data_IF_818355504952
#
_entry.id   IF_818355504952
#
_cell.length_a   1.000
_cell.length_b   1.000
_cell.length_c   1.000
_cell.angle_alpha   90.00
_cell.angle_beta   90.00
_cell.angle_gamma   90.00
#
_symmetry.space_group_name_H-M   'P 1'
#
loop_
_entity.id
_entity.type
_entity.pdbx_description
1 polymer ?
#
# COMPACT_ATOMS: atom_id res chain seq x y z
N UNK A 1 -32.81 53.24 -21.60
CA UNK A 1 -33.26 53.78 -22.73
C UNK A 1 -31.91 55.48 -22.59
N UNK A 2 -31.56 55.47 -23.59
CA UNK A 2 -30.56 56.08 -24.18
C UNK A 2 -29.44 56.54 -23.39
N UNK A 3 -28.33 55.70 -23.78
CA UNK A 3 -26.78 56.91 -23.99
C UNK A 3 -26.41 56.17 -25.56
N UNK A 4 -26.73 56.49 -26.77
CA UNK A 4 -26.31 55.98 -28.35
C UNK A 4 -24.80 56.94 -28.63
N UNK A 5 -23.73 56.22 -29.04
CA UNK A 5 -23.02 56.97 -29.34
C UNK A 5 -22.77 56.05 -30.78
N UNK A 6 -23.30 56.37 -32.02
CA UNK A 6 -22.69 56.07 -33.24
C UNK A 6 -21.97 55.56 -33.31
N UNK A 7 -21.16 54.52 -34.63
CA UNK A 7 -21.77 54.35 -36.02
C UNK A 7 -20.61 55.46 -36.79
N UNK A 8 -19.59 55.12 -37.70
CA UNK A 8 -19.67 54.02 -38.91
C UNK A 8 -18.37 54.09 -39.70
N UNK A 9 -18.20 52.98 -40.06
CA UNK A 9 -17.65 52.88 -41.33
C UNK A 9 -16.15 52.52 -42.13
N UNK A 10 -15.49 51.44 -42.09
CA UNK A 10 -14.95 51.50 -43.58
C UNK A 10 -14.92 49.85 -43.56
N UNK A 11 -15.77 49.97 -44.75
CA UNK A 11 -16.10 49.26 -46.03
C UNK A 11 -14.75 48.13 -46.82
N UNK A 12 -15.19 47.17 -47.44
CA UNK A 12 -14.41 45.81 -48.47
C UNK A 12 -13.62 46.66 -49.73
N UNK A 13 -12.47 45.99 -50.07
CA UNK A 13 -12.06 45.85 -51.18
C UNK A 13 -10.86 46.73 -51.73
N UNK A 14 -9.23 45.97 -52.35
CA UNK A 14 -9.14 45.82 -53.36
C UNK A 14 -7.81 44.65 -53.56
N UNK A 15 -8.46 43.85 -54.71
CA UNK A 15 -7.20 42.60 -55.02
C UNK A 15 -5.86 43.41 -55.90
N UNK A 16 -5.25 42.10 -56.10
CA UNK A 16 -4.44 41.88 -57.08
C UNK A 16 -2.76 42.12 -56.72
N UNK A 17 -1.85 40.84 -56.59
CA UNK A 17 -1.83 39.56 -57.24
C UNK A 17 -0.58 39.13 -57.76
N UNK A 18 -0.08 37.94 -57.39
CA UNK A 18 0.84 37.10 -57.92
C UNK A 18 0.84 35.67 -58.07
N UNK A 19 0.43 34.96 -58.80
CA UNK A 19 0.39 33.47 -58.95
C UNK A 19 1.85 32.73 -59.01
N UNK A 20 1.76 31.56 -57.92
CA UNK A 20 2.48 30.25 -58.51
C UNK A 20 1.40 29.47 -58.78
N UNK A 21 1.98 28.89 -59.36
CA UNK A 21 1.22 27.43 -60.02
C UNK A 21 1.32 25.90 -58.62
N UNK A 22 0.96 25.29 -58.55
CA UNK A 22 0.61 23.79 -57.84
C UNK A 22 0.25 22.68 -58.66
N UNK A 23 1.06 21.98 -58.98
CA UNK A 23 0.23 20.90 -59.68
C UNK A 23 1.31 19.86 -59.48
N UNK A 24 0.79 18.68 -59.25
CA UNK A 24 1.33 17.31 -59.02
C UNK A 24 0.83 16.52 -57.76
N UNK A 25 0.36 15.84 -57.86
CA UNK A 25 -0.07 14.42 -56.85
C UNK A 25 0.76 12.91 -57.08
N UNK A 26 1.38 13.18 -55.46
CA UNK A 26 1.33 11.01 -54.99
C UNK A 26 1.85 11.52 -53.66
N UNK A 27 0.93 10.91 -52.82
CA UNK A 27 1.63 10.46 -51.12
C UNK A 27 1.83 9.04 -51.42
N UNK A 28 2.90 8.44 -51.08
CA UNK A 28 3.62 7.47 -50.72
C UNK A 28 3.09 7.05 -49.96
N UNK A 29 2.78 6.07 -49.56
CA UNK A 29 2.47 5.56 -48.07
C UNK A 29 3.35 5.20 -48.13
N UNK A 30 4.06 5.07 -46.45
CA UNK A 30 5.04 5.20 -45.71
C UNK A 30 4.33 4.04 -44.67
N UNK A 31 4.67 2.79 -44.98
CA UNK A 31 4.07 1.89 -43.68
C UNK A 31 5.05 1.85 -41.89
N UNK A 32 4.57 2.68 -40.94
CA UNK A 32 4.90 1.97 -40.05
C UNK A 32 4.52 1.15 -39.43
N UNK A 33 4.92 0.18 -39.23
CA UNK A 33 4.60 -1.05 -38.11
C UNK A 33 4.75 -0.94 -37.06
N UNK A 34 3.22 -0.85 -36.05
CA UNK A 34 3.52 -0.99 -34.28
C UNK A 34 2.48 -2.01 -34.37
N UNK A 35 3.43 -3.31 -34.19
CA UNK A 35 2.83 -4.29 -33.22
C UNK A 35 2.52 -4.06 -32.08
N UNK A 36 0.76 -3.37 -32.18
CA UNK A 36 0.18 -3.88 -30.73
C UNK A 36 0.09 -5.14 -30.19
N UNK A 37 0.58 -5.24 -28.84
CA UNK A 37 0.09 -6.69 -28.64
C UNK A 37 -1.72 -6.93 -28.29
N UNK A 38 -2.20 -7.77 -29.12
CA UNK A 38 -3.48 -8.25 -29.88
C UNK A 38 -3.89 -8.65 -27.41
N UNK A 39 -5.01 -7.45 -27.71
CA UNK A 39 -6.15 -7.90 -26.75
C UNK A 39 -6.57 -8.89 -26.53
N UNK A 40 -5.58 -9.84 -25.07
CA UNK A 40 -6.09 -10.89 -24.84
C UNK A 40 -7.01 -11.76 -24.73
N UNK A 41 -8.50 -12.11 -25.37
CA UNK A 41 -9.40 -12.44 -24.68
C UNK A 41 -10.07 -12.63 -23.50
N UNK A 42 -11.03 -12.65 -22.79
CA UNK A 42 -10.97 -13.07 -21.36
C UNK A 42 -11.75 -14.61 -21.61
N UNK A 43 -11.24 -15.82 -21.63
CA UNK A 43 -11.84 -16.89 -21.39
C UNK A 43 -12.36 -17.17 -20.19
N UNK A 44 -14.03 -17.30 -20.20
CA UNK A 44 -14.60 -17.16 -19.09
C UNK A 44 -14.63 -18.67 -18.35
N UNK A 45 -13.75 -19.84 -18.68
CA UNK A 45 -13.87 -20.64 -18.15
C UNK A 45 -11.96 -21.38 -18.07
N UNK A 46 -11.47 -20.63 -16.45
CA UNK A 46 -10.82 -21.71 -15.86
C UNK A 46 -11.19 -22.48 -15.30
N UNK A 47 -11.27 -23.96 -15.81
CA UNK A 47 -10.97 -25.20 -15.14
C UNK A 47 -10.00 -25.27 -13.81
N UNK A 48 -10.71 -25.78 -12.68
CA UNK A 48 -9.70 -25.56 -11.38
C UNK A 48 -8.18 -26.46 -11.68
N UNK A 49 -7.76 -26.84 -12.75
CA UNK A 49 -6.68 -27.96 -12.67
C UNK A 49 -5.61 -27.60 -14.00
N UNK A 50 -6.04 -26.21 -14.75
CA UNK A 50 -4.82 -25.21 -15.47
C UNK A 50 -3.64 -24.50 -15.28
N UNK A 51 -3.16 -24.35 -13.62
CA UNK A 51 -2.13 -23.69 -12.96
C UNK A 51 -0.85 -24.96 -13.45
N UNK A 52 -0.33 -25.08 -13.53
CA UNK A 52 0.69 -25.86 -13.34
C UNK A 52 1.86 -25.70 -11.59
N UNK A 53 2.37 -26.56 -11.16
CA UNK A 53 2.55 -26.94 -9.78
C UNK A 53 3.29 -25.28 -9.05
N UNK A 54 2.67 -24.59 -8.38
CA UNK A 54 3.54 -23.08 -7.92
C UNK A 54 4.47 -23.14 -7.54
N UNK A 55 5.66 -22.49 -8.06
CA UNK A 55 6.63 -22.40 -7.75
C UNK A 55 6.55 -21.60 -5.90
N UNK A 56 6.53 -22.51 -4.76
CA UNK A 56 6.74 -21.76 -3.53
C UNK A 56 7.94 -21.04 -3.41
N UNK A 57 9.02 -21.46 -3.85
CA UNK A 57 10.84 -21.23 -3.47
C UNK A 57 10.40 -20.09 -4.24
N UNK A 58 10.13 -19.53 -5.19
CA UNK A 58 10.72 -18.17 -5.89
C UNK A 58 9.38 -16.87 -6.01
N UNK A 59 8.83 -17.49 -5.06
CA UNK A 59 7.37 -16.31 -4.60
C UNK A 59 7.94 -14.96 -4.32
N UNK A 60 8.00 -13.88 -5.43
CA UNK A 60 8.38 -12.80 -4.88
C UNK A 60 6.85 -12.25 -4.21
N UNK A 61 6.93 -10.92 -3.90
CA UNK A 61 5.65 -9.81 -4.06
C UNK A 61 4.91 -9.12 -4.82
N UNK A 62 4.29 -10.05 -5.86
CA UNK A 62 3.47 -10.22 -6.87
C UNK A 62 2.12 -10.63 -6.68
N UNK A 63 1.44 -9.95 -7.63
CA UNK A 63 0.01 -10.54 -7.92
C UNK A 63 0.16 -11.42 -8.52
N UNK A 64 -0.33 -12.74 -7.83
CA UNK A 64 -0.86 -13.88 -8.82
C UNK A 64 -2.23 -14.13 -8.25
N UNK A 65 -3.65 -13.27 -9.46
CA UNK A 65 -4.46 -13.84 -8.79
C UNK A 65 -5.43 -15.59 -8.10
N UNK A 66 -5.94 -15.33 -7.16
CA UNK A 66 -6.20 -16.55 -6.82
C UNK A 66 -7.92 -16.68 -7.24
N UNK A 67 -8.50 -17.93 -6.75
CA UNK A 67 -9.71 -18.28 -7.43
C UNK A 67 -10.74 -17.13 -7.02
N UNK A 68 -10.67 -17.03 -5.87
CA UNK A 68 -11.93 -16.26 -5.20
C UNK A 68 -11.80 -15.15 -4.58
N UNK A 69 -13.04 -14.08 -4.61
CA UNK A 69 -12.50 -12.88 -3.41
C UNK A 69 -13.97 -12.25 -3.33
N UNK A 70 -13.86 -12.08 -1.86
CA UNK A 70 -15.27 -11.57 -1.12
C UNK A 70 -15.69 -10.04 -1.56
N UNK A 71 -17.04 -9.96 -1.88
CA UNK A 71 -17.39 -8.73 -1.78
C UNK A 71 -18.85 -8.66 -0.98
N UNK A 72 -18.81 -6.84 -0.34
CA UNK A 72 -19.96 -6.81 0.66
C UNK A 72 -20.09 -5.60 -0.36
N UNK A 73 -21.97 -5.17 -0.60
CA UNK A 73 -21.76 -3.68 -0.66
C UNK A 73 -22.48 -2.74 0.26
N UNK A 74 -22.27 -1.65 0.39
CA UNK A 74 -23.58 -0.62 1.35
C UNK A 74 -24.06 0.52 0.74
N UNK A 75 -25.14 0.60 1.04
CA UNK A 75 -26.05 1.77 0.80
C UNK A 75 -25.83 3.00 1.60
N UNK A 76 -26.59 4.09 1.07
CA UNK A 76 -26.87 5.19 1.38
C UNK A 76 -26.86 5.82 3.10
N UNK A 77 -27.64 4.33 3.83
CA UNK A 77 -27.76 4.61 4.75
C UNK A 77 -26.70 3.91 5.94
N UNK A 78 -25.66 3.50 5.19
CA UNK A 78 -24.34 3.05 6.38
C UNK A 78 -24.40 1.41 6.50
N UNK A 79 -25.56 0.81 6.22
CA UNK A 79 -25.93 -0.75 5.92
C UNK A 79 -25.02 -1.44 5.12
N UNK A 80 -24.49 -2.42 5.55
CA UNK A 80 -23.41 -3.35 4.87
C UNK A 80 -24.38 -4.73 4.73
N UNK A 81 -24.57 -5.20 3.37
CA UNK A 81 -25.14 -6.26 3.05
C UNK A 81 -24.57 -7.13 3.21
N UNK A 82 -25.45 -8.64 3.41
CA UNK A 82 -24.79 -10.19 3.38
C UNK A 82 -23.55 -10.03 2.22
N UNK A 83 -22.25 -10.70 3.15
CA UNK A 83 -21.31 -10.62 1.68
C UNK A 83 -21.43 -11.82 1.11
N UNK A 84 -20.64 -12.13 -0.24
CA UNK A 84 -20.57 -13.21 -1.22
C UNK A 84 -19.12 -13.55 -1.31
N UNK A 85 -18.87 -14.56 -1.55
CA UNK A 85 -17.38 -14.68 -2.53
C UNK A 85 -17.99 -14.87 -3.90
N UNK A 86 -17.17 -14.35 -4.71
CA UNK A 86 -17.07 -14.31 -6.53
C UNK A 86 -15.74 -14.85 -6.52
N UNK A 87 -16.29 -15.74 -7.92
CA UNK A 87 -14.72 -15.69 -8.67
C UNK A 87 -13.96 -14.61 -8.68
N UNK A 88 -12.55 -14.15 -8.77
CA UNK A 88 -11.96 -13.40 -8.70
C UNK A 88 -11.95 -13.16 -10.49
N UNK A 89 -12.01 -11.56 -10.24
CA UNK A 89 -12.08 -11.07 -11.36
C UNK A 89 -11.82 -9.54 -11.65
N UNK A 90 -12.23 -8.54 -12.36
CA UNK A 90 -12.27 -7.28 -12.75
C UNK A 90 -13.88 -6.83 -12.03
N UNK A 91 -13.63 -5.79 -11.45
CA UNK A 91 -14.66 -4.98 -10.87
C UNK A 91 -15.11 -4.12 -11.99
N UNK A 92 -17.00 -3.86 -12.16
CA UNK A 92 -17.09 -2.64 -12.93
C UNK A 92 -17.08 -1.63 -11.52
N UNK A 93 -17.15 -0.41 -12.21
CA UNK A 93 -17.35 0.86 -11.80
C UNK A 93 -17.74 1.72 -12.71
N UNK A 94 -18.78 2.92 -12.13
CA UNK A 94 -19.20 4.00 -13.13
C UNK A 94 -17.92 5.17 -12.76
N UNK A 95 -17.58 5.71 -14.37
CA UNK A 95 -16.88 6.35 -14.47
C UNK A 95 -16.73 7.57 -13.56
N UNK A 96 -17.84 8.12 -13.46
CA UNK A 96 -18.52 8.78 -11.91
C UNK A 96 -17.92 8.43 -10.92
N UNK A 97 -17.89 7.31 -10.59
CA UNK A 97 -17.24 6.96 -9.03
C UNK A 97 -16.44 8.03 -8.37
N UNK A 98 -16.42 7.92 -6.71
CA UNK A 98 -15.82 8.61 -5.73
C UNK A 98 -14.44 8.67 -5.97
N UNK A 99 -14.41 6.93 -5.79
CA UNK A 99 -12.93 6.70 -5.72
C UNK A 99 -12.08 7.04 -7.12
N UNK A 100 -12.60 6.82 -7.81
CA UNK A 100 -12.29 7.11 -9.49
C UNK A 100 -11.50 8.93 -9.65
N UNK A 101 -12.39 9.20 -8.96
CA UNK A 101 -12.35 11.37 -9.42
C UNK A 101 -12.11 12.19 -8.23
N UNK A 102 -11.98 11.57 -6.96
CA UNK A 102 -11.60 12.08 -5.68
C UNK A 102 -10.60 11.47 -4.83
N UNK A 103 -10.73 10.06 -5.18
CA UNK A 103 -9.85 9.18 -4.33
C UNK A 103 -10.20 8.87 -3.36
N UNK A 104 -11.38 8.86 -2.84
CA UNK A 104 -12.34 8.32 -1.43
C UNK A 104 -12.35 6.48 -1.44
N UNK A 105 -11.39 6.36 -0.84
CA UNK A 105 -10.77 4.66 -0.87
C UNK A 105 -10.05 4.29 0.37
N UNK A 106 -9.71 3.36 0.63
CA UNK A 106 -8.94 2.78 2.05
C UNK A 106 -8.79 1.34 1.53
N UNK A 107 -7.28 0.88 2.34
CA UNK A 107 -7.50 -0.68 2.00
C UNK A 107 -6.73 -0.92 3.12
N UNK A 108 -6.99 -1.94 3.63
CA UNK A 108 -6.10 -3.05 4.58
C UNK A 108 -4.84 -3.80 3.72
N UNK A 109 -4.02 -4.36 5.01
CA UNK A 109 -3.10 -5.16 4.39
C UNK A 109 -2.16 -6.14 5.82
N UNK A 110 -3.33 -7.67 5.63
CA UNK A 110 -2.87 -8.69 6.51
C UNK A 110 -2.63 -9.54 5.56
N UNK A 111 -1.98 -10.99 6.60
CA UNK A 111 -1.73 -12.35 6.41
C UNK A 111 -2.32 -13.01 7.10
N UNK A 112 -2.22 -14.47 6.21
CA UNK A 112 -2.58 -15.63 6.73
C UNK A 112 -0.97 -16.86 6.42
N UNK A 113 -1.45 -17.00 7.09
CA UNK A 113 -0.13 -18.31 7.61
C UNK A 113 -0.51 -19.91 7.70
N UNK A 114 -0.03 -20.81 6.83
CA UNK A 114 -0.52 -22.05 7.04
C UNK A 114 0.04 -22.29 8.34
N UNK A 115 -0.24 -23.04 9.48
CA UNK A 115 0.09 -23.34 10.66
C UNK A 115 1.88 -24.52 10.26
N UNK A 116 2.26 -24.58 11.36
CA UNK A 116 3.12 -25.09 11.32
C UNK A 116 2.99 -26.81 12.04
N UNK A 117 2.19 -26.95 12.75
CA UNK A 117 2.11 -27.59 13.64
C UNK A 117 0.50 -27.73 13.13
N UNK A 118 -0.14 -29.43 13.03
CA UNK A 118 -1.81 -29.11 12.62
C UNK A 118 -2.25 -28.86 11.11
N UNK A 119 -3.79 -29.05 11.45
CA UNK A 119 -4.13 -28.68 10.24
C UNK A 119 -4.65 -26.98 10.42
N UNK A 120 -5.20 -26.14 9.41
CA UNK A 120 -5.59 -24.80 9.91
C UNK A 120 -4.37 -23.95 9.18
N UNK A 121 -5.17 -23.01 9.19
CA UNK A 121 -4.65 -21.31 9.01
C UNK A 121 -4.69 -20.23 9.97
N UNK A 122 -3.73 -19.62 10.06
CA UNK A 122 -3.21 -18.33 11.51
C UNK A 122 -3.53 -16.76 10.42
N UNK A 123 -4.50 -16.07 11.31
CA UNK A 123 -4.07 -14.85 10.89
C UNK A 123 -3.74 -13.92 11.95
N UNK A 124 -3.39 -12.69 11.59
CA UNK A 124 -2.33 -12.29 12.18
C UNK A 124 -2.86 -10.83 12.74
N UNK A 125 -3.78 -10.40 14.02
CA UNK A 125 -4.18 -9.39 14.59
C UNK A 125 -5.30 -8.94 13.09
N UNK A 126 -6.48 -9.50 12.62
CA UNK A 126 -7.33 -9.00 12.02
C UNK A 126 -8.01 -8.11 12.68
N UNK A 127 -8.21 -8.31 13.85
CA UNK A 127 -9.43 -6.91 14.37
C UNK A 127 -8.77 -5.60 14.22
N UNK A 128 -7.26 -5.83 14.82
CA UNK A 128 -6.48 -4.62 14.87
C UNK A 128 -6.58 -3.71 13.16
N UNK A 129 -6.44 -4.53 12.29
CA UNK A 129 -6.77 -3.66 10.71
C UNK A 129 -8.27 -3.62 10.41
N UNK A 130 -9.42 -4.43 11.39
CA UNK A 130 -10.65 -3.77 11.36
C UNK A 130 -10.95 -2.22 11.93
N UNK A 131 -10.63 -2.18 12.77
CA UNK A 131 -10.27 -0.69 13.57
C UNK A 131 -9.76 0.07 12.89
N UNK A 132 -8.56 0.22 12.28
CA UNK A 132 -7.80 0.95 11.63
C UNK A 132 -8.44 1.46 10.22
N UNK A 133 -9.13 0.16 10.05
CA UNK A 133 -9.80 1.31 8.27
C UNK A 133 -11.10 1.86 9.36
N UNK A 134 -12.00 1.39 9.96
CA UNK A 134 -12.73 2.12 10.91
C UNK A 134 -12.51 3.49 10.89
N UNK A 135 -10.91 3.91 11.90
CA UNK A 135 -10.83 5.10 11.69
C UNK A 135 -10.81 5.91 10.59
N UNK A 136 -10.12 4.96 9.49
CA UNK A 136 -9.89 5.72 8.22
C UNK A 136 -11.29 6.04 7.50
N UNK A 137 -12.14 5.59 8.10
CA UNK A 137 -13.45 5.75 7.15
C UNK A 137 -14.03 6.78 7.72
N UNK A 138 -13.89 6.77 9.03
CA UNK A 138 -14.29 8.30 9.85
C UNK A 138 -13.95 9.36 9.15
N UNK A 139 -12.22 9.12 9.44
CA UNK A 139 -11.54 10.97 8.38
C UNK A 139 -12.19 10.48 6.85
N UNK A 140 -12.43 9.64 6.07
CA UNK A 140 -12.72 9.86 4.55
C UNK A 140 -14.26 9.92 4.26
N UNK A 141 -15.28 10.51 5.28
CA UNK A 141 -16.49 10.24 5.48
C UNK A 141 -17.08 8.81 5.00
N UNK A 142 -16.33 8.18 5.07
CA UNK A 142 -17.28 6.95 4.58
C UNK A 142 -17.91 5.74 5.72
N UNK A 143 -19.04 4.95 5.08
CA UNK A 143 -19.30 3.73 6.50
C UNK A 143 -18.37 2.43 6.12
N UNK A 144 -17.95 1.97 7.09
CA UNK A 144 -17.13 1.10 7.77
C UNK A 144 -17.85 -0.07 7.46
N UNK A 145 -17.38 -1.64 7.30
CA UNK A 145 -17.68 -3.03 8.00
C UNK A 145 -17.68 -2.75 9.48
N UNK A 146 -18.29 -3.71 10.11
CA UNK A 146 -18.17 -4.04 11.71
C UNK A 146 -16.61 -4.99 11.81
N UNK A 147 -16.12 -4.93 13.07
CA UNK A 147 -15.07 -5.81 13.23
C UNK A 147 -15.09 -7.11 12.71
N UNK A 148 -16.17 -7.78 13.22
CA UNK A 148 -16.73 -8.86 12.89
C UNK A 148 -16.97 -9.32 11.03
N UNK A 149 -17.99 -8.36 10.60
CA UNK A 149 -17.79 -8.13 8.99
C UNK A 149 -16.70 -8.20 8.23
N UNK A 150 -15.57 -7.58 8.87
CA UNK A 150 -14.28 -7.68 8.02
C UNK A 150 -13.74 -8.74 8.24
N UNK A 151 -13.53 -9.28 9.86
CA UNK A 151 -12.92 -10.45 10.71
C UNK A 151 -13.49 -11.74 9.92
N UNK A 152 -14.70 -11.90 8.96
CA UNK A 152 -15.43 -12.93 8.46
C UNK A 152 -15.20 -12.81 7.05
N UNK A 153 -15.20 -11.63 6.31
CA UNK A 153 -15.16 -11.65 5.01
C UNK A 153 -13.39 -12.37 4.96
N UNK A 154 -12.22 -11.78 5.63
CA UNK A 154 -11.13 -11.96 5.44
C UNK A 154 -10.89 -13.70 5.82
N UNK A 155 -12.09 -14.03 6.38
CA UNK A 155 -11.61 -15.69 6.70
C UNK A 155 -12.02 -16.09 5.94
N UNK A 156 -13.61 -15.74 5.11
CA UNK A 156 -13.92 -16.69 4.16
C UNK A 156 -13.34 -16.18 2.78
N UNK A 157 -12.67 -15.63 2.84
CA UNK A 157 -11.17 -15.21 1.59
C UNK A 157 -10.45 -16.17 1.72
N UNK A 158 -10.12 -16.36 2.68
CA UNK A 158 -8.80 -17.47 3.08
C UNK A 158 -9.23 -19.00 2.83
N UNK A 159 -10.17 -19.18 3.41
CA UNK A 159 -10.88 -20.61 3.76
C UNK A 159 -11.05 -20.88 1.92
N UNK A 160 -11.88 -19.74 1.17
CA UNK A 160 -12.30 -20.29 -0.49
C UNK A 160 -10.82 -20.06 -1.08
N UNK A 161 -9.66 -19.77 -1.04
CA UNK A 161 -8.16 -19.96 -1.77
C UNK A 161 -7.55 -20.80 -0.75
N UNK A 162 -7.78 -21.50 -0.19
CA UNK A 162 -7.07 -22.18 1.07
C UNK A 162 -5.53 -22.89 0.15
N UNK A 163 -5.78 -23.42 -1.26
CA UNK A 163 -4.85 -23.59 -2.22
C UNK A 163 -3.98 -22.80 -2.67
N UNK A 164 -4.22 -21.51 -2.52
CA UNK A 164 -2.80 -20.40 -2.38
C UNK A 164 -2.11 -20.67 -1.58
N UNK A 165 -2.46 -20.86 -0.41
CA UNK A 165 -1.98 -20.72 1.15
C UNK A 165 -0.50 -20.99 0.79
N UNK A 166 0.68 -20.85 0.89
CA UNK A 166 2.10 -21.13 0.83
C UNK A 166 1.84 -22.47 1.86
N UNK A 167 2.97 -23.20 1.64
CA UNK A 167 3.18 -24.13 2.39
C UNK A 167 4.36 -23.41 3.50
N UNK A 168 4.33 -23.85 4.83
CA UNK A 168 5.20 -23.51 6.18
C UNK A 168 6.31 -22.75 5.81
N UNK A 169 6.83 -21.93 6.01
CA UNK A 169 8.26 -21.72 5.34
C UNK A 169 8.76 -20.57 4.14
N UNK A 170 7.64 -21.09 3.85
CA UNK A 170 7.59 -20.68 1.92
C UNK A 170 7.09 -19.50 1.91
N UNK A 171 6.09 -18.81 2.45
CA UNK A 171 5.58 -17.14 2.20
C UNK A 171 4.23 -17.69 3.18
N UNK A 172 3.35 -16.28 2.87
CA UNK A 172 2.47 -15.92 3.45
C UNK A 172 1.12 -15.97 2.27
N UNK A 173 -0.05 -15.96 2.27
CA UNK A 173 -1.74 -15.31 1.85
C UNK A 173 -1.39 -14.07 1.99
N UNK A 174 -1.48 -13.07 1.35
CA UNK A 174 -1.16 -11.76 1.64
C UNK A 174 -2.99 -11.57 1.31
N UNK A 175 -3.22 -10.80 2.07
CA UNK A 175 -4.91 -10.25 2.09
C UNK A 175 -5.49 -9.16 1.83
N UNK A 176 -5.93 -8.63 1.12
CA UNK A 176 -6.01 -7.06 0.98
C UNK A 176 -7.75 -6.87 0.72
N UNK A 177 -8.07 -6.27 1.75
CA UNK A 177 -9.12 -5.77 2.06
C UNK A 177 -9.37 -4.65 1.62
N UNK A 178 -9.95 -3.83 0.78
CA UNK A 178 -10.38 -2.27 0.09
C UNK A 178 -11.62 -2.12 0.60
N UNK A 179 -11.82 -1.21 0.99
CA UNK A 179 -13.17 0.07 0.61
C UNK A 179 -13.57 0.99 -0.20
N UNK A 180 -13.84 1.37 -0.87
CA UNK A 180 -14.07 2.08 -1.82
C UNK A 180 -15.73 2.65 -1.91
N UNK A 181 -15.21 4.04 -2.16
CA UNK A 181 -16.16 4.73 -3.04
C UNK A 181 -16.88 4.47 -4.27
N UNK A 182 -18.15 4.06 -4.49
CA UNK A 182 -18.66 3.38 -5.69
C UNK A 182 -19.07 3.97 -6.27
N UNK A 183 -20.28 4.90 -5.40
CA UNK A 183 -21.45 5.47 -5.70
C UNK A 183 -20.96 6.73 -7.15
N UNK A 184 -21.52 6.59 -7.78
CA UNK A 184 -21.94 8.19 -9.13
C UNK A 184 -21.66 9.46 -7.92
N UNK A 185 -20.75 10.07 -8.61
CA UNK A 185 -21.16 11.55 -8.01
C UNK A 185 -19.82 12.65 -8.60
N UNK A 186 -20.84 13.63 -9.45
CA UNK A 186 -19.85 14.81 -9.70
C UNK A 186 -19.44 15.54 -8.76
N UNK A 187 -20.42 15.97 -7.79
CA UNK A 187 -19.98 17.00 -6.89
C UNK A 187 -19.14 16.76 -5.89
N UNK A 188 -18.08 17.65 -4.74
CA UNK A 188 -17.24 17.07 -3.79
C UNK A 188 -18.30 16.89 -3.01
N UNK A 189 -18.91 15.92 -2.24
CA UNK A 189 -19.21 15.33 -1.53
C UNK A 189 -18.81 13.52 -1.07
N UNK A 190 -19.38 13.17 -0.10
CA UNK A 190 -19.07 11.42 0.33
C UNK A 190 -20.06 11.13 -0.66
N UNK A 191 -19.29 9.40 -1.34
CA UNK A 191 -20.34 8.87 -2.59
C UNK A 191 -21.45 7.99 -1.95
N UNK A 192 -22.60 8.23 -2.43
CA UNK A 192 -23.13 7.81 -1.85
C UNK A 192 -23.50 6.18 -1.57
N UNK A 193 -22.42 5.60 -2.19
CA UNK A 193 -22.76 3.74 -2.14
C UNK A 193 -21.15 3.59 -2.04
N UNK A 194 -21.02 2.21 -1.44
CA UNK A 194 -19.75 1.80 -1.06
C UNK A 194 -19.19 0.45 -1.12
N UNK A 195 -18.19 -0.15 -1.86
CA UNK A 195 -17.94 -1.30 -1.48
C UNK A 195 -16.83 -1.83 -0.97
N UNK A 196 -16.86 -3.35 0.16
CA UNK A 196 -15.74 -3.70 0.46
C UNK A 196 -15.48 -4.76 0.01
N UNK A 197 -14.53 -4.71 -0.20
CA UNK A 197 -14.16 -6.00 -1.34
C UNK A 197 -12.67 -6.82 -0.54
N UNK A 198 -12.48 -8.00 -0.39
CA UNK A 198 -11.33 -8.74 0.05
C UNK A 198 -10.66 -9.71 -0.84
N UNK A 199 -9.83 -9.60 -1.67
CA UNK A 199 -9.06 -10.66 -2.26
C UNK A 199 -7.96 -10.77 -1.75
N UNK A 200 -7.05 -11.63 -2.28
CA UNK A 200 -5.58 -12.45 -1.79
C UNK A 200 -4.59 -12.74 -3.12
N UNK A 201 -3.29 -12.92 -2.75
CA UNK A 201 -2.50 -13.44 -3.05
C UNK A 201 -1.62 -13.94 -2.72
N UNK A 202 -0.69 -15.50 -3.28
CA UNK A 202 0.59 -15.75 -1.96
C UNK A 202 1.68 -14.74 -2.20
N UNK A 203 2.29 -14.71 -1.54
CA UNK A 203 3.38 -13.92 -1.62
C UNK A 203 4.70 -14.14 -0.72
N UNK A 204 6.09 -13.81 -1.46
CA UNK A 204 7.36 -14.64 -0.51
C UNK A 204 8.02 -13.22 -0.02
N UNK A 205 9.08 -12.86 -0.02
CA UNK A 205 9.77 -11.78 0.28
C UNK A 205 9.06 -10.55 -0.59
N UNK A 206 9.14 -9.12 0.55
CA UNK A 206 8.67 -8.15 -0.13
C UNK A 206 10.32 -7.67 -1.49
N UNK A 207 11.26 -7.60 -0.53
CA UNK A 207 12.19 -7.05 -1.65
C UNK A 207 13.02 -8.17 -2.49
N UNK A 208 13.35 -7.88 -3.49
CA UNK A 208 13.80 -8.53 -4.38
C UNK A 208 15.24 -9.18 -3.88
N UNK A 209 16.07 -8.71 -3.43
CA UNK A 209 17.03 -8.69 -2.53
C UNK A 209 16.71 -9.89 -1.07
N UNK A 210 15.73 -10.30 -0.88
CA UNK A 210 15.24 -11.22 0.11
C UNK A 210 14.99 -10.59 1.49
N UNK A 211 15.56 -11.18 2.47
CA UNK A 211 16.16 -10.39 3.59
C UNK A 211 17.14 -9.75 3.63
N UNK A 212 17.87 -9.37 2.45
CA UNK A 212 19.05 -8.48 2.76
C UNK A 212 18.29 -7.07 3.30
N UNK A 213 19.33 -6.54 4.33
CA UNK A 213 19.45 -4.95 4.24
C UNK A 213 19.19 -3.99 3.34
N UNK A 214 17.95 -2.75 3.51
CA UNK A 214 17.90 -2.36 2.90
C UNK A 214 18.47 -0.82 2.76
N UNK A 215 18.70 -0.12 1.63
CA UNK A 215 19.65 1.06 1.64
C UNK A 215 18.49 2.18 1.40
N UNK A 216 17.82 3.32 1.91
CA UNK A 216 17.33 4.56 1.97
C UNK A 216 17.97 5.64 1.12
N UNK A 217 17.11 6.42 0.59
CA UNK A 217 17.41 8.07 0.56
C UNK A 217 16.34 9.35 1.38
N UNK A 218 16.93 9.96 2.03
CA UNK A 218 16.16 10.59 2.74
C UNK A 218 15.89 11.98 1.52
N UNK A 219 14.44 11.97 1.58
CA UNK A 219 14.21 13.27 0.58
C UNK A 219 13.43 13.81 0.86
N UNK A 220 14.04 15.68 0.46
CA UNK A 220 14.32 16.98 1.03
C UNK A 220 13.23 17.68 0.19
N UNK A 221 12.54 17.29 -0.75
CA UNK A 221 11.56 18.13 -1.11
C UNK A 221 10.77 17.86 -1.22
N UNK A 222 9.96 16.68 -1.23
CA UNK A 222 8.71 15.84 -1.23
C UNK A 222 8.45 15.04 0.46
N UNK A 223 7.25 16.02 0.66
CA UNK A 223 6.81 15.65 1.88
C UNK A 223 5.38 14.10 1.93
N UNK A 224 6.00 13.21 2.60
CA UNK A 224 4.66 12.63 2.70
C UNK A 224 3.16 12.60 3.62
N UNK A 225 3.60 13.67 4.10
CA UNK A 225 2.36 13.97 5.16
C UNK A 225 2.75 15.35 5.35
N UNK A 226 1.55 15.98 5.53
CA UNK A 226 1.66 17.11 6.55
C UNK A 226 0.37 17.28 7.80
N UNK A 227 1.00 17.86 8.87
CA UNK A 227 -0.19 18.11 10.04
C UNK A 227 -1.30 18.60 9.57
N UNK A 228 -2.49 17.35 9.67
CA UNK A 228 -4.20 17.82 9.94
C UNK A 228 -4.64 17.29 8.32
N UNK A 229 -3.11 16.78 7.82
CA UNK A 229 -3.62 15.76 6.36
C UNK A 229 -4.13 14.40 6.56
N UNK A 230 -4.16 13.50 5.79
CA UNK A 230 -4.43 12.03 5.98
C UNK A 230 -3.37 10.88 5.95
N UNK A 231 -1.95 11.42 6.57
CA UNK A 231 -0.79 10.73 6.86
C UNK A 231 -1.10 9.38 7.78
N UNK A 232 -1.71 9.77 8.79
CA UNK A 232 -2.05 8.89 10.12
C UNK A 232 -3.09 7.57 9.01
N UNK A 233 -3.89 8.17 8.39
CA UNK A 233 -4.95 6.73 7.64
C UNK A 233 -4.55 6.27 6.15
N UNK A 234 -4.78 4.92 6.30
CA UNK A 234 -4.52 4.19 5.18
C UNK A 234 -5.36 4.34 3.86
N UNK A 235 -5.32 5.39 3.73
CA UNK A 235 -5.80 5.90 2.05
C UNK A 235 -5.18 5.58 0.67
N UNK A 236 -5.72 5.62 -0.04
CA UNK A 236 -5.61 5.52 -1.44
C UNK A 236 -4.54 7.27 -1.82
N UNK A 237 -4.68 7.99 -1.25
CA UNK A 237 -4.64 9.41 -1.17
C UNK A 237 -3.03 9.74 -0.86
N UNK A 238 -2.67 8.95 0.03
CA UNK A 238 -1.17 8.81 0.08
C UNK A 238 -0.07 8.39 -0.43
N UNK A 239 -0.54 7.20 -1.23
CA UNK A 239 0.59 6.47 -1.93
C UNK A 239 0.58 6.94 -3.21
N UNK A 240 0.11 7.48 -4.18
CA UNK A 240 0.09 8.17 -5.28
C UNK A 240 1.00 9.51 -5.33
N UNK A 241 1.57 10.45 -4.57
CA UNK A 241 2.35 11.45 -4.23
C UNK A 241 3.90 10.92 -4.48
N UNK A 242 3.89 10.15 -3.45
CA UNK A 242 5.03 9.60 -2.96
C UNK A 242 5.93 8.75 -4.45
N UNK A 243 5.10 8.34 -5.07
CA UNK A 243 5.92 7.22 -6.42
C UNK A 243 6.94 8.28 -7.26
N UNK A 244 7.11 9.62 -7.49
CA UNK A 244 7.88 10.50 -8.19
C UNK A 244 9.10 10.17 -7.32
N UNK A 245 9.09 10.48 -5.99
CA UNK A 245 10.54 10.34 -4.85
C UNK A 245 10.77 9.21 -4.89
N UNK A 246 10.28 8.26 -4.90
CA UNK A 246 10.87 6.95 -5.03
C UNK A 246 11.12 5.86 -5.94
N UNK A 247 10.49 6.53 -7.41
CA UNK A 247 11.25 6.09 -8.52
C UNK A 247 12.61 6.75 -8.29
N UNK A 248 12.71 7.74 -8.21
CA UNK A 248 14.16 9.00 -8.42
C UNK A 248 15.02 8.05 -7.61
N UNK A 249 14.62 7.60 -6.09
CA UNK A 249 15.63 6.61 -5.07
C UNK A 249 16.13 5.57 -6.02
N UNK A 250 14.81 4.76 -6.65
CA UNK A 250 15.53 3.71 -7.07
C UNK A 250 15.90 3.96 -8.71
N UNK A 251 15.92 4.77 -8.92
CA UNK A 251 16.98 4.74 -10.56
C UNK A 251 18.62 5.30 -10.12
N UNK A 252 18.60 5.95 -8.62
CA UNK A 252 19.92 5.95 -7.98
C UNK A 252 20.53 4.44 -6.97
N UNK A 253 19.80 3.73 -7.40
CA UNK A 253 20.11 2.72 -7.12
C UNK A 253 19.69 2.27 -4.94
N UNK A 254 18.99 3.29 -4.54
CA UNK A 254 18.12 2.98 -3.51
C UNK A 254 17.20 1.90 -3.20
N UNK A 255 16.66 1.32 -2.38
CA UNK A 255 15.59 0.50 -1.90
C UNK A 255 14.62 1.00 -1.89
N UNK A 256 14.75 2.51 -1.00
CA UNK A 256 13.29 2.57 -1.21
C UNK A 256 13.62 4.52 -0.33
N UNK A 257 12.84 5.26 -0.17
CA UNK A 257 12.87 6.53 0.58
C UNK A 257 12.52 6.94 1.65
N UNK A 258 13.17 7.90 2.62
CA UNK A 258 12.38 7.65 3.86
C UNK A 258 12.00 9.57 4.12
N UNK A 259 11.44 9.67 4.64
CA UNK A 259 10.61 10.81 4.75
C UNK A 259 10.74 11.97 5.94
N UNK A 260 11.06 13.46 5.85
CA UNK A 260 11.37 14.28 7.27
C UNK A 260 9.80 14.75 7.58
N UNK A 261 10.16 15.26 8.52
CA UNK A 261 8.18 15.78 8.48
C UNK A 261 8.38 17.48 7.65
N UNK A 262 6.97 17.86 7.65
CA UNK A 262 6.83 18.80 6.59
C UNK A 262 7.06 20.32 6.58
N UNK A 263 7.45 20.16 8.45
CA UNK A 263 7.47 21.79 9.07
C UNK A 263 8.93 22.15 9.45
N UNK A 264 9.53 20.88 9.57
CA UNK A 264 11.09 21.34 10.18
C UNK A 264 11.85 20.42 9.38
N UNK A 265 11.79 19.77 8.52
CA UNK A 265 12.76 19.00 7.57
C UNK A 265 13.69 18.69 8.50
N UNK A 266 13.22 18.18 9.27
CA UNK A 266 14.43 17.75 10.62
C UNK A 266 14.09 16.57 10.99
N UNK A 267 12.93 16.42 11.24
CA UNK A 267 12.61 14.81 11.88
C UNK A 267 11.89 13.67 11.09
N UNK A 268 12.71 12.43 11.32
CA UNK A 268 12.25 11.66 10.81
C UNK A 268 10.99 11.01 10.72
N UNK A 269 10.39 10.84 9.73
CA UNK A 269 8.82 9.79 10.08
C UNK A 269 8.93 8.74 9.71
N UNK A 270 8.26 7.99 8.39
CA UNK A 270 8.35 6.76 8.31
C UNK A 270 8.83 6.66 6.13
N UNK A 271 9.70 5.43 6.05
CA UNK A 271 9.43 4.81 4.54
C UNK A 271 8.39 5.17 3.87
N UNK A 272 8.72 4.93 2.59
CA UNK A 272 7.41 5.41 2.05
C UNK A 272 6.09 4.26 2.22
N UNK A 273 6.50 3.34 2.62
CA UNK A 273 5.27 2.22 2.98
C UNK A 273 5.48 1.86 4.59
N UNK A 274 6.58 2.01 5.40
CA UNK A 274 6.73 1.00 6.51
C UNK A 274 7.28 2.15 7.53
N UNK A 275 7.17 2.13 8.83
CA UNK A 275 7.26 2.64 10.13
C UNK A 275 9.21 2.59 9.94
N UNK A 276 9.43 3.82 11.24
CA UNK A 276 11.32 3.48 11.25
C UNK A 276 11.23 3.27 12.92
N UNK A 277 12.31 2.78 12.80
CA UNK A 277 12.89 2.13 14.28
C UNK A 277 14.27 2.67 14.54
N UNK A 278 15.06 3.59 15.13
CA UNK A 278 16.77 3.41 15.63
C UNK A 278 16.46 2.99 17.14
N UNK A 279 18.17 2.14 16.78
CA UNK A 279 18.37 1.37 18.70
C UNK A 279 19.45 2.31 18.65
N UNK A 280 19.92 2.78 20.07
CA UNK A 280 21.20 3.41 20.06
C UNK A 280 21.62 3.39 21.76
N UNK A 281 22.60 2.18 21.80
CA UNK A 281 23.02 2.15 23.24
C UNK A 281 21.92 1.08 23.39
N UNK A 282 21.24 0.26 23.27
CA UNK A 282 20.17 -0.62 23.57
C UNK A 282 19.09 -0.22 24.06
N UNK A 283 18.79 1.58 23.97
CA UNK A 283 16.97 1.96 23.89
C UNK A 283 16.69 2.24 22.21
N UNK A 284 15.70 1.57 21.95
CA UNK A 284 14.92 1.93 20.73
C UNK A 284 13.77 2.61 20.58
N UNK A 285 14.32 3.62 19.83
CA UNK A 285 13.49 4.79 19.91
C UNK A 285 12.60 4.75 17.91
N UNK A 286 11.37 4.91 18.40
CA UNK A 286 10.44 5.36 17.00
C UNK A 286 9.54 6.76 17.29
N UNK A 287 9.55 7.63 15.82
CA UNK A 287 8.41 8.22 15.73
C UNK A 287 7.08 8.04 16.09
N UNK A 288 6.32 9.09 17.18
CA UNK A 288 5.08 8.81 17.66
C UNK A 288 4.50 9.21 16.35
N UNK A 289 2.88 8.58 16.76
CA UNK A 289 2.10 8.78 15.58
C UNK A 289 0.73 9.52 15.98
N UNK A 290 1.46 11.15 15.57
CA UNK A 290 0.80 12.20 15.55
C UNK A 290 -0.26 12.98 14.40
N UNK A 291 -0.64 11.85 13.85
CA UNK A 291 -1.57 12.17 12.25
C UNK A 291 -0.63 12.31 11.03
N UNK A 292 0.78 12.73 11.04
CA UNK A 292 1.45 12.57 9.95
C UNK A 292 2.19 11.03 9.76
N UNK A 293 2.36 9.93 10.50
CA UNK A 293 2.89 8.36 10.99
C UNK A 293 1.50 7.52 10.69
N UNK A 294 1.40 6.79 9.83
CA UNK A 294 0.49 5.39 10.27
C UNK A 294 0.81 5.07 10.89
N UNK A 295 -0.22 4.58 12.00
CA UNK A 295 -0.09 3.80 13.10
C UNK A 295 0.27 1.96 12.69
N UNK A 296 1.10 1.61 12.08
CA UNK A 296 1.21 0.14 12.25
C UNK A 296 1.12 -0.22 12.97
N UNK A 297 0.46 -2.04 12.37
CA UNK A 297 -0.22 -3.02 13.38
C UNK A 297 1.21 -3.67 13.43
N UNK A 298 2.10 -3.81 12.87
CA UNK A 298 3.69 -4.35 12.86
C UNK A 298 4.08 -2.78 13.73
N UNK A 299 4.62 -1.83 13.54
CA UNK A 299 4.90 -1.33 14.90
C UNK A 299 4.54 -1.30 16.31
N UNK A 300 3.07 -1.45 16.10
CA UNK A 300 2.67 -1.66 17.76
C UNK A 300 2.96 -3.01 18.46
N UNK A 301 3.00 -3.69 17.21
CA UNK A 301 3.45 -5.36 17.48
C UNK A 301 5.25 -5.60 18.10
N UNK A 302 5.68 -4.80 17.45
CA UNK A 302 7.14 -4.37 17.63
C UNK A 302 7.34 -3.89 19.14
N UNK A 303 6.59 -3.14 19.46
CA UNK A 303 7.02 -2.32 20.69
C UNK A 303 6.33 -2.62 22.00
N UNK A 304 5.35 -3.49 21.51
CA UNK A 304 4.82 -4.63 22.82
C UNK A 304 5.99 -5.49 22.71
N UNK A 305 6.67 -6.04 22.19
CA UNK A 305 7.41 -7.45 21.81
C UNK A 305 8.48 -7.15 22.48
N UNK A 306 9.14 -5.77 22.16
CA UNK A 306 10.29 -5.09 22.67
C UNK A 306 10.19 -5.06 23.94
N UNK A 307 9.03 -4.35 24.55
CA UNK A 307 8.92 -4.23 25.71
C UNK A 307 8.80 -5.48 26.95
N UNK A 308 8.70 -6.47 26.40
CA UNK A 308 8.45 -7.56 26.87
C UNK A 308 9.70 -8.53 26.70
N UNK A 309 10.47 -8.23 26.30
CA UNK A 309 11.99 -8.74 26.29
C UNK A 309 12.78 -7.74 26.94
N UNK A 310 12.31 -7.13 27.71
CA UNK A 310 13.12 -5.89 28.33
C UNK A 310 13.32 -4.86 27.98
N UNK A 311 13.70 -4.65 26.88
CA UNK A 311 13.95 -3.65 25.78
C UNK A 311 13.17 -2.02 26.57
N UNK A 312 13.87 -1.01 26.59
CA UNK A 312 13.52 0.42 26.47
C UNK A 312 12.94 0.90 25.39
N UNK A 313 12.17 1.21 25.11
CA UNK A 313 11.49 1.66 24.23
C UNK A 313 10.74 2.98 24.27
N UNK A 314 11.23 4.05 23.50
CA UNK A 314 10.28 5.31 23.26
C UNK A 314 9.96 5.66 21.89
N UNK A 315 8.94 6.25 22.08
CA UNK A 315 7.88 6.81 21.03
C UNK A 315 8.19 8.40 21.31
N UNK A 316 8.81 9.11 20.17
CA UNK A 316 9.15 10.21 20.67
C UNK A 316 9.36 10.92 19.07
N UNK A 317 9.98 12.20 19.02
CA UNK A 317 10.58 13.32 18.00
C UNK A 317 11.76 12.21 17.66
N UNK A 318 12.07 11.91 16.30
CA UNK A 318 13.39 11.27 16.24
C UNK A 318 13.92 11.92 15.15
N UNK A 319 14.94 12.72 15.26
CA UNK A 319 15.63 13.41 14.67
C UNK A 319 16.85 13.52 13.46
N UNK A 320 17.49 13.81 12.66
CA UNK A 320 18.12 13.54 11.76
C UNK A 320 19.77 13.04 12.66
N UNK A 321 19.82 13.84 13.54
CA UNK A 321 21.07 13.80 14.42
C UNK A 321 20.99 12.93 15.50
N UNK A 322 19.78 12.58 16.04
CA UNK A 322 19.64 10.81 16.31
C UNK A 322 19.89 9.57 15.22
N UNK A 323 19.33 10.14 14.48
CA UNK A 323 20.16 9.15 13.07
C UNK A 323 21.54 8.63 13.08
N UNK A 324 22.45 10.20 12.82
CA UNK A 324 23.81 9.91 12.69
C UNK A 324 24.72 9.31 13.74
N UNK A 325 23.78 9.16 14.77
CA UNK A 325 24.79 8.56 16.02
C UNK A 325 23.92 6.62 16.24
N UNK A 326 23.03 6.37 15.89
CA UNK A 326 22.19 5.38 16.18
C UNK A 326 23.14 4.02 15.46
N UNK A 327 23.10 3.06 16.39
CA UNK A 327 23.64 1.93 15.90
C UNK A 327 22.96 1.00 15.16
N UNK A 328 21.67 0.78 15.11
CA UNK A 328 20.94 0.44 14.16
C UNK A 328 19.94 1.28 13.65
N UNK A 329 19.33 0.49 12.74
CA UNK A 329 17.99 1.33 11.67
C UNK A 329 17.14 0.15 11.29
N UNK A 330 15.86 -0.59 11.57
CA UNK A 330 14.71 -0.50 10.90
C UNK A 330 13.65 -0.21 10.55
N UNK A 331 12.80 -1.10 9.57
CA UNK A 331 11.74 -0.56 9.55
C UNK A 331 10.67 -1.72 9.56
N UNK A 332 9.34 -0.96 10.09
CA UNK A 332 8.41 -2.62 9.70
C UNK A 332 7.06 -2.26 9.12
N UNK A 333 6.85 -3.26 8.94
CA UNK A 333 5.27 -3.21 7.93
C UNK A 333 4.89 -4.67 7.51
N UNK A 334 3.42 -4.64 7.01
CA UNK A 334 2.74 -6.54 7.19
C UNK A 334 3.83 -6.95 5.81
N UNK A 335 3.93 -6.29 5.31
CA UNK A 335 5.10 -6.58 3.58
C UNK A 335 6.30 -7.27 3.94
N UNK A 336 7.02 -6.50 4.88
CA UNK A 336 8.46 -6.27 5.59
C UNK A 336 9.01 -7.16 6.35
N UNK A 337 7.55 -7.24 7.21
CA UNK A 337 7.37 -7.67 8.48
C UNK A 337 8.82 -6.57 9.59
N UNK A 338 10.27 -7.27 10.09
CA UNK A 338 11.32 -6.46 10.11
C UNK A 338 12.32 -6.45 8.73
N UNK A 339 12.23 -4.88 8.51
CA UNK A 339 13.60 -4.89 7.46
C UNK A 339 15.08 -4.06 8.14
N UNK A 340 15.61 -4.76 8.74
CA UNK A 340 17.18 -4.13 8.50
C UNK A 340 17.56 -3.06 7.49
N UNK A 341 18.34 -2.06 8.02
CA UNK A 341 18.48 -1.05 6.85
C UNK A 341 20.16 -0.40 7.37
N UNK A 342 20.53 -0.92 5.72
CA UNK A 342 22.31 -1.07 6.32
C UNK A 342 22.99 0.23 5.80
N UNK A 343 22.54 0.88 5.34
CA UNK A 343 22.75 2.93 5.35
C UNK A 343 21.59 3.51 4.94
N UNK A 344 21.50 4.61 5.15
CA UNK A 344 20.89 5.89 5.30
C UNK A 344 21.43 7.01 4.24
N UNK A 345 21.35 8.11 3.35
CA UNK A 345 21.87 8.79 2.51
C UNK A 345 21.00 10.17 2.93
N UNK A 346 21.57 10.87 3.43
CA UNK A 346 21.58 12.23 3.33
C UNK A 346 21.96 13.05 2.78
N UNK A 347 21.97 14.34 1.72
CA UNK A 347 22.76 15.19 1.48
C UNK A 347 23.81 14.73 0.94
N UNK A 348 24.19 13.60 0.27
CA UNK A 348 25.23 13.44 -0.23
C UNK A 348 26.07 12.51 0.45
N UNK A 349 25.84 12.21 1.71
CA UNK A 349 26.48 11.46 3.32
C UNK A 349 25.66 10.31 3.06
N UNK A 350 26.53 9.16 3.12
CA UNK A 350 26.27 8.17 3.60
C UNK A 350 26.62 7.49 5.15
N UNK A 351 25.15 7.38 6.08
CA UNK A 351 25.65 6.76 7.17
C UNK A 351 25.43 5.04 7.34
N UNK A 352 26.03 4.36 8.20
CA UNK A 352 25.59 2.75 7.90
C UNK A 352 25.62 2.55 9.14
N UNK A 353 24.78 1.28 9.45
CA UNK A 353 24.60 0.58 10.68
C UNK A 353 25.10 -0.49 10.68
N UNK A 354 24.71 -1.44 12.48
CA UNK A 354 25.12 -2.41 12.28
C UNK A 354 23.81 -3.45 11.75
N UNK A 355 24.00 -4.79 10.98
CA UNK A 355 23.09 -5.56 10.61
C UNK A 355 23.84 -7.09 10.80
N UNK A 356 22.78 -8.17 11.42
CA UNK A 356 23.32 -9.28 11.28
C UNK A 356 22.31 -10.23 12.06
N UNK A 357 22.76 -11.00 12.84
CA UNK A 357 22.71 -12.28 13.81
C UNK A 357 22.24 -11.70 14.79
N UNK A 358 23.38 -11.56 15.72
CA UNK A 358 23.46 -10.63 16.92
C UNK A 358 22.00 -9.23 16.78
N UNK A 359 21.35 -8.60 15.93
CA UNK A 359 20.81 -7.28 15.51
C UNK A 359 19.66 -7.38 16.43
N UNK A 360 19.33 -6.05 17.65
CA UNK A 360 17.85 -5.98 18.32
C UNK A 360 16.66 -6.34 16.78
N UNK A 361 16.77 -5.77 15.83
CA UNK A 361 16.07 -5.86 14.73
C UNK A 361 16.09 -7.17 14.18
N UNK A 362 16.63 -8.17 14.18
CA UNK A 362 16.45 -9.61 13.96
C UNK A 362 15.93 -10.50 15.04
N UNK A 363 16.75 -10.46 16.53
CA UNK A 363 15.73 -10.98 17.49
C UNK A 363 14.56 -10.50 17.30
N UNK A 364 13.88 -8.82 17.09
CA UNK A 364 12.45 -9.34 17.02
C UNK A 364 11.92 -9.64 15.64
N UNK A 365 12.52 -10.10 14.49
CA UNK A 365 12.25 -10.33 13.62
C UNK A 365 11.32 -11.64 14.23
N UNK A 366 12.32 -12.72 14.31
CA UNK A 366 12.17 -13.61 15.05
C UNK A 366 11.36 -13.78 16.30
N UNK A 367 11.56 -13.39 16.76
CA UNK A 367 10.16 -13.34 17.83
C UNK A 367 8.72 -13.15 16.88
N UNK A 368 8.26 -11.85 16.36
CA UNK A 368 6.93 -11.78 15.79
C UNK A 368 6.59 -13.28 14.56
N UNK A 369 8.23 -13.29 13.91
CA UNK A 369 7.42 -14.30 13.10
C UNK A 369 7.68 -16.06 13.52
N UNK A 370 8.25 -15.97 14.41
CA UNK A 370 7.85 -17.38 15.20
C UNK A 370 6.10 -17.29 15.71
N UNK A 371 5.43 -16.32 16.10
CA UNK A 371 3.97 -16.22 16.66
C UNK A 371 2.89 -16.37 15.49
N UNK A 372 3.84 -15.44 14.82
CA UNK A 372 2.69 -15.41 13.26
C UNK A 372 2.37 -17.31 12.46
N UNK A 373 3.43 -17.79 12.43
CA UNK A 373 3.27 -18.99 12.11
C UNK A 373 3.02 -20.02 12.83
N UNK A 374 2.42 -19.54 14.21
CA UNK A 374 2.79 -21.08 15.47
C UNK A 374 3.82 -21.56 15.90
N UNK A 375 4.92 -21.55 15.75
CA UNK A 375 6.02 -21.54 15.77
C UNK A 375 6.17 -22.01 17.32
N UNK A 376 5.41 -20.66 17.94
CA UNK A 376 5.69 -20.24 19.50
C UNK A 376 4.05 -20.06 19.60
N UNK A 377 3.41 -20.94 21.62
CA UNK A 377 2.68 -20.28 22.08
C UNK A 377 2.59 -18.89 21.70
N UNK A 378 1.35 -18.33 20.89
CA UNK A 378 0.82 -17.11 20.98
C UNK A 378 0.29 -16.44 22.31
N UNK A 379 1.32 -16.24 23.58
CA UNK A 379 0.59 -15.52 24.78
C UNK A 379 0.10 -14.01 24.76
N UNK A 380 -0.17 -13.58 23.75
CA UNK A 380 -0.47 -12.24 23.85
C UNK A 380 -1.76 -12.28 23.24
N UNK A 381 -2.32 -13.41 22.54
CA UNK A 381 -3.61 -13.44 21.69
C UNK A 381 -3.88 -12.74 20.83
N UNK A 382 -2.42 -12.70 19.85
CA UNK A 382 -2.70 -12.11 18.35
C UNK A 382 -3.26 -12.46 17.46
N UNK A 383 -2.83 -14.20 17.76
CA UNK A 383 -3.05 -14.94 16.54
C UNK A 383 -4.91 -15.84 16.47
N UNK A 384 -5.33 -15.66 15.46
CA UNK A 384 -6.62 -16.02 15.34
C UNK A 384 -6.86 -17.53 14.43
N UNK A 385 -7.32 -18.37 14.89
CA UNK A 385 -7.22 -19.27 13.89
C UNK A 385 -8.33 -20.05 12.96
N UNK A 386 -7.96 -20.42 11.55
CA UNK A 386 -9.15 -20.30 10.85
C UNK A 386 -9.28 -21.90 10.71
N UNK A 387 -9.91 -22.44 10.58
CA UNK A 387 -10.05 -23.84 10.07
C UNK A 387 -10.92 -24.62 8.85
#
# INVERSE_FOLDING_TARGET
>A
MMLRKLLSSVDSQFLNGLKLQIGGSSYLASRSVSSLPEAVGLDSDRSDEENGEMDWDNLGFALTPTDYMYVMKCSRDGYFTDGMLNRYGNIELSPSAGVLNYGQGLFEGLKAYRRAMGAGFLLFRPEENAKRMQVGAERMCMPAPSVDQFAHAVEQTVLANKRWVPPSGKGSLYIRPLLIGTGAILGLAPAPEYTFLVYAAPVGTYFKEGMAPINLLIEHETHRATPGGTGGVKTIANYAPVLQAQMRAKSKGFSDVLYLDSINKRYLEEASSCNLFIVKDGVISTPYTNGTILPGITRKSIIELARNNGYQVSERLVSIDDLREADEVFCTGTAVVVSPVSSITYQGHRYRYRTGEETVSKKLYEALTSIQMGLVEDKLGWTVNID
#
